data_IF_572774316043
#
_entry.id   IF_572774316043
#
_cell.length_a   1.000
_cell.length_b   1.000
_cell.length_c   1.000
_cell.angle_alpha   90.00
_cell.angle_beta   90.00
_cell.angle_gamma   90.00
#
_symmetry.space_group_name_H-M   'P 1'
#
loop_
_entity.id
_entity.type
_entity.pdbx_description
1 polymer ?
#
# COMPACT_ATOMS: atom_id res chain seq x y z
N UNK A 1 -20.84 -36.01 -22.83
CA UNK A 1 -22.17 -35.10 -22.96
C UNK A 1 -22.60 -33.76 -22.03
N UNK A 2 -23.10 -32.80 -21.90
CA UNK A 2 -23.66 -32.12 -21.41
C UNK A 2 -22.71 -31.75 -20.27
N UNK A 3 -22.15 -30.38 -20.02
CA UNK A 3 -22.31 -29.43 -18.78
C UNK A 3 -23.56 -29.09 -17.57
N UNK A 4 -23.52 -29.04 -16.43
CA UNK A 4 -24.45 -27.58 -16.00
C UNK A 4 -23.72 -26.80 -15.04
N UNK A 5 -23.75 -25.92 -15.14
CA UNK A 5 -22.98 -25.34 -13.96
C UNK A 5 -24.33 -24.66 -12.82
N UNK A 6 -23.76 -23.73 -11.91
CA UNK A 6 -24.50 -23.13 -11.38
C UNK A 6 -25.30 -23.12 -10.41
N UNK A 7 -25.77 -22.86 -8.79
CA UNK A 7 -25.45 -21.88 -8.28
C UNK A 7 -24.97 -21.69 -6.82
N UNK A 8 -24.22 -20.97 -6.40
CA UNK A 8 -24.08 -20.20 -4.87
C UNK A 8 -25.06 -19.07 -4.82
N UNK A 9 -26.25 -19.27 -3.53
CA UNK A 9 -26.75 -18.48 -3.52
C UNK A 9 -26.36 -16.88 -3.08
N UNK A 10 -27.02 -16.23 -3.62
CA UNK A 10 -26.90 -14.65 -3.39
C UNK A 10 -27.78 -14.16 -2.14
N UNK A 11 -27.40 -13.78 -0.84
CA UNK A 11 -28.04 -13.50 0.14
C UNK A 11 -28.87 -12.45 -0.05
N UNK A 12 -30.11 -12.34 -0.55
CA UNK A 12 -30.85 -11.24 -0.77
C UNK A 12 -31.05 -11.19 0.75
N UNK A 13 -31.02 -9.34 0.81
CA UNK A 13 -31.26 -8.52 2.01
C UNK A 13 -32.54 -8.07 1.30
N UNK A 14 -33.42 -8.43 2.46
CA UNK A 14 -34.96 -7.96 2.22
C UNK A 14 -35.07 -6.04 1.83
N UNK A 15 -35.19 -5.86 0.64
CA UNK A 15 -36.11 -4.62 0.82
C UNK A 15 -37.07 -4.68 1.69
N UNK A 16 -36.76 -3.95 2.90
CA UNK A 16 -37.65 -2.86 3.39
C UNK A 16 -37.95 -2.02 1.72
N UNK A 17 -39.57 -2.11 1.83
CA UNK A 17 -40.70 -0.94 0.52
C UNK A 17 -40.29 0.64 1.65
N UNK A 18 -39.14 1.44 0.69
CA UNK A 18 -39.20 2.58 1.10
C UNK A 18 -40.76 3.03 0.18
N UNK A 19 -41.24 4.10 0.38
CA UNK A 19 -42.15 4.68 0.09
C UNK A 19 -41.81 5.24 -2.24
N UNK A 20 -42.96 5.58 -2.71
CA UNK A 20 -42.62 5.65 -3.99
C UNK A 20 -41.87 6.97 -4.36
N UNK A 21 -41.16 7.54 -2.91
CA UNK A 21 -41.17 9.04 -3.15
C UNK A 21 -39.55 9.23 -2.74
N UNK A 22 -38.81 7.88 -2.76
CA UNK A 22 -37.22 8.80 -1.97
C UNK A 22 -36.36 8.18 -3.37
N UNK A 23 -35.46 8.92 -3.21
CA UNK A 23 -34.19 8.84 -3.99
C UNK A 23 -32.79 8.47 -3.45
N UNK A 24 -32.23 7.55 -4.01
CA UNK A 24 -30.34 7.46 -3.97
C UNK A 24 -29.63 7.99 -5.07
N UNK A 25 -28.59 8.68 -4.35
CA UNK A 25 -27.59 8.65 -5.81
C UNK A 25 -26.83 7.67 -5.24
N UNK A 26 -25.85 7.11 -6.42
CA UNK A 26 -24.71 6.45 -6.63
C UNK A 26 -23.91 6.99 -7.67
N UNK A 27 -22.23 6.80 -7.63
CA UNK A 27 -21.47 7.06 -7.83
C UNK A 27 -20.60 6.47 -8.81
N UNK A 28 -20.64 6.42 -10.16
CA UNK A 28 -20.05 5.55 -11.44
C UNK A 28 -19.26 6.01 -12.26
N UNK A 29 -18.19 5.75 -12.33
CA UNK A 29 -16.80 5.56 -13.04
C UNK A 29 -17.09 5.50 -14.60
N UNK A 30 -17.24 6.04 -15.43
CA UNK A 30 -17.69 5.19 -16.93
C UNK A 30 -16.73 5.62 -18.21
N UNK A 31 -16.14 4.62 -18.35
CA UNK A 31 -14.85 5.38 -19.26
C UNK A 31 -15.25 5.38 -20.67
N UNK A 32 -16.19 6.27 -20.92
CA UNK A 32 -16.50 6.82 -22.13
C UNK A 32 -15.95 7.79 -23.25
N UNK A 33 -15.92 8.15 -24.23
CA UNK A 33 -15.03 8.90 -25.36
C UNK A 33 -15.26 10.07 -24.70
N UNK A 34 -15.98 10.63 -23.69
CA UNK A 34 -16.56 12.06 -23.37
C UNK A 34 -15.39 12.03 -22.30
N UNK A 35 -14.94 11.48 -21.93
CA UNK A 35 -13.87 11.94 -20.40
C UNK A 35 -12.45 12.79 -21.09
N UNK A 36 -12.82 14.10 -21.52
CA UNK A 36 -12.24 15.47 -21.50
C UNK A 36 -11.00 15.74 -20.38
N UNK A 37 -10.59 14.88 -19.85
CA UNK A 37 -8.91 14.67 -19.06
C UNK A 37 -8.04 15.22 -20.16
N UNK A 38 -7.89 16.50 -20.08
CA UNK A 38 -6.76 16.92 -20.63
C UNK A 38 -5.43 17.06 -20.07
N UNK A 39 -4.53 16.00 -20.09
CA UNK A 39 -3.11 15.46 -20.14
C UNK A 39 -3.06 14.17 -18.88
N UNK A 40 -1.65 13.74 -19.71
CA UNK A 40 -1.23 12.58 -19.37
C UNK A 40 -0.71 11.11 -20.24
N UNK A 41 -1.15 11.65 -21.79
CA UNK A 41 -0.14 10.61 -22.61
C UNK A 41 -1.27 9.14 -22.49
N UNK A 42 -2.21 8.79 -21.68
CA UNK A 42 -2.89 7.73 -21.22
C UNK A 42 -3.75 8.23 -20.48
N UNK A 43 -5.44 8.09 -20.91
CA UNK A 43 -6.15 8.02 -20.39
C UNK A 43 -6.22 7.82 -19.18
N UNK A 44 -6.77 8.00 -17.90
CA UNK A 44 -6.95 6.54 -16.68
C UNK A 44 -8.46 6.51 -16.96
N UNK A 45 -8.30 4.92 -17.11
CA UNK A 45 -9.25 3.82 -17.77
C UNK A 45 -10.38 3.74 -16.45
N UNK A 46 -9.98 3.79 -14.87
CA UNK A 46 -10.40 3.41 -13.96
C UNK A 46 -10.16 4.56 -12.49
N UNK A 47 -11.02 4.60 -11.50
CA UNK A 47 -10.63 5.39 -10.32
C UNK A 47 -9.13 5.04 -10.00
N UNK A 48 -8.61 3.69 -9.92
CA UNK A 48 -7.37 3.33 -9.42
C UNK A 48 -6.39 4.21 -10.30
N UNK A 49 -6.74 4.43 -11.33
CA UNK A 49 -5.50 5.39 -12.56
C UNK A 49 -5.05 6.53 -11.98
N UNK A 50 -6.21 7.42 -10.93
CA UNK A 50 -5.82 8.21 -10.45
C UNK A 50 -5.32 8.31 -9.15
N UNK A 51 -4.01 8.75 -8.94
CA UNK A 51 -3.44 8.82 -8.05
C UNK A 51 -3.52 10.25 -6.54
N UNK A 52 -4.24 9.45 -5.07
CA UNK A 52 -4.03 10.73 -4.39
C UNK A 52 -3.46 10.82 -3.48
N UNK A 53 -1.96 11.29 -3.16
CA UNK A 53 -1.02 11.25 -2.24
C UNK A 53 -1.39 12.34 -1.28
N UNK A 54 -2.69 12.75 -1.58
CA UNK A 54 -2.51 13.78 -0.14
C UNK A 54 -4.54 13.92 0.01
N UNK A 55 -4.55 14.14 0.93
CA UNK A 55 -6.12 14.30 1.50
C UNK A 55 -6.91 15.22 0.43
N UNK A 56 -8.37 14.59 -0.10
CA UNK A 56 -8.95 16.09 -0.99
C UNK A 56 -10.40 15.98 -0.06
N UNK A 57 -10.91 16.92 -0.64
CA UNK A 57 -12.24 17.26 -0.11
C UNK A 57 -13.34 17.20 -1.23
N UNK A 58 -14.37 16.38 -1.29
CA UNK A 58 -15.56 16.51 -2.15
C UNK A 58 -16.49 17.23 -1.75
N UNK A 59 -17.55 18.27 -2.59
CA UNK A 59 -18.33 18.72 -2.59
C UNK A 59 -19.43 18.20 -3.23
N UNK A 60 -20.71 17.59 -2.79
CA UNK A 60 -21.76 17.21 -3.26
C UNK A 60 -23.21 18.25 -2.91
N UNK A 61 -23.59 18.77 -3.89
CA UNK A 61 -24.73 19.76 -3.96
C UNK A 61 -26.03 19.31 -4.98
N UNK A 62 -27.33 19.05 -4.28
CA UNK A 62 -28.56 19.38 -5.06
C UNK A 62 -29.29 20.33 -5.14
N UNK A 63 -29.40 20.62 -6.04
CA UNK A 63 -29.95 21.76 -6.04
C UNK A 63 -31.14 21.82 -6.68
N UNK A 64 -32.13 22.59 -6.39
CA UNK A 64 -33.44 22.46 -7.30
C UNK A 64 -33.09 23.57 -8.94
N UNK A 65 -33.92 23.04 -10.09
CA UNK A 65 -33.40 24.01 -10.85
C UNK A 65 -34.65 24.69 -11.21
N UNK A 66 -35.48 24.63 -10.66
CA UNK A 66 -36.80 25.62 -10.42
C UNK A 66 -36.79 27.14 -10.24
N UNK A 67 -35.94 27.12 -9.03
CA UNK A 67 -35.44 28.50 -8.20
C UNK A 67 -34.03 28.36 -7.67
N UNK A 68 -33.41 27.47 -7.91
CA UNK A 68 -32.51 27.08 -7.69
C UNK A 68 -31.82 27.09 -6.31
N UNK A 69 -32.69 27.07 -5.12
CA UNK A 69 -32.70 26.53 -4.05
C UNK A 69 -31.69 25.76 -3.96
N UNK A 70 -30.93 25.54 -2.51
CA UNK A 70 -30.07 23.85 -2.23
C UNK A 70 -31.03 23.29 -1.42
N UNK A 71 -30.98 22.34 -2.15
CA UNK A 71 -31.77 21.01 -1.51
C UNK A 71 -30.49 20.22 -0.77
N UNK A 72 -29.61 19.94 -0.83
CA UNK A 72 -28.75 19.59 -0.24
C UNK A 72 -27.57 19.77 -0.38
N UNK A 73 -26.39 19.81 0.88
CA UNK A 73 -24.89 20.03 0.52
C UNK A 73 -24.55 19.61 1.64
N UNK A 74 -23.04 19.00 1.36
CA UNK A 74 -22.10 18.29 2.46
C UNK A 74 -20.54 18.13 1.63
N UNK A 75 -20.07 18.15 2.66
CA UNK A 75 -18.74 18.48 2.17
C UNK A 75 -18.12 16.85 2.94
N UNK A 76 -17.27 16.18 2.03
CA UNK A 76 -16.88 14.63 2.54
C UNK A 76 -15.13 14.97 2.38
N UNK A 77 -14.66 14.74 3.76
CA UNK A 77 -13.14 14.06 3.65
C UNK A 77 -13.07 12.90 2.65
N UNK A 78 -11.89 13.02 1.72
CA UNK A 78 -11.25 12.19 1.19
C UNK A 78 -9.78 11.43 1.66
N UNK A 79 -9.76 11.06 2.31
CA UNK A 79 -8.20 10.55 2.75
C UNK A 79 -7.14 10.18 1.71
N UNK A 80 -5.97 10.58 1.68
CA UNK A 80 -5.01 9.69 0.56
C UNK A 80 -5.21 8.30 1.03
N UNK A 81 -5.51 7.81 0.39
CA UNK A 81 -5.50 6.28 0.24
C UNK A 81 -4.89 5.25 -1.20
N UNK A 82 -4.24 6.02 -1.74
CA UNK A 82 -3.45 5.69 -2.85
C UNK A 82 -4.31 6.30 -4.50
N UNK A 83 -5.25 5.85 -4.18
CA UNK A 83 -6.46 6.42 -5.50
C UNK A 83 -7.39 7.10 -5.13
N UNK A 84 -8.32 7.02 -6.30
CA UNK A 84 -9.93 7.55 -6.16
C UNK A 84 -11.24 6.84 -5.84
N UNK A 85 -10.57 5.56 -5.63
CA UNK A 85 -11.56 4.18 -5.29
C UNK A 85 -12.55 4.65 -4.26
N UNK A 86 -11.86 5.53 -3.41
CA UNK A 86 -12.09 5.70 -2.09
C UNK A 86 -13.61 6.01 -2.41
N UNK A 87 -14.18 6.71 -3.26
CA UNK A 87 -15.06 7.83 -3.17
C UNK A 87 -16.40 6.91 -3.80
N UNK A 88 -16.56 5.71 -4.26
CA UNK A 88 -17.46 4.97 -4.54
C UNK A 88 -18.51 4.92 -3.78
N UNK A 89 -18.70 4.79 -2.52
CA UNK A 89 -20.18 5.04 -1.50
C UNK A 89 -20.47 6.56 -1.21
N UNK A 90 -20.66 7.40 -1.29
CA UNK A 90 -21.16 8.92 -0.72
C UNK A 90 -22.39 8.63 -0.43
N UNK A 91 -22.58 8.32 0.88
CA UNK A 91 -23.79 7.60 1.77
C UNK A 91 -24.54 8.95 1.91
N UNK A 92 -25.98 9.77 1.07
CA UNK A 92 -26.54 10.45 1.69
C UNK A 92 -27.48 9.94 3.11
N UNK A 93 -27.58 11.32 3.99
CA UNK A 93 -28.11 10.79 5.22
C UNK A 93 -29.97 10.80 4.75
N UNK A 94 -30.47 9.44 5.15
CA UNK A 94 -31.63 8.53 4.72
C UNK A 94 -33.17 9.95 5.37
N UNK A 95 -32.73 10.98 5.85
CA UNK A 95 -33.62 12.20 6.46
C UNK A 95 -33.78 12.91 5.11
N UNK A 96 -33.07 13.02 4.24
CA UNK A 96 -32.99 14.33 2.99
C UNK A 96 -33.98 13.89 2.17
N UNK A 97 -35.18 14.86 1.92
CA UNK A 97 -36.68 14.56 1.31
C UNK A 97 -35.93 15.76 0.12
N UNK A 98 -35.51 14.97 -0.84
CA UNK A 98 -35.86 15.70 -2.15
C UNK A 98 -37.08 15.92 -3.14
N UNK A 99 -37.47 16.70 -3.45
CA UNK A 99 -39.01 16.86 -4.19
C UNK A 99 -38.61 16.57 -5.20
N UNK A 100 -39.75 15.79 -5.89
CA UNK A 100 -40.33 15.06 -7.02
C UNK A 100 -39.91 15.76 -8.10
N UNK A 101 -38.95 16.45 -8.77
CA UNK A 101 -38.78 17.42 -9.78
C UNK A 101 -37.66 17.58 -10.25
N UNK A 102 -37.21 18.10 -11.20
CA UNK A 102 -35.70 18.02 -11.92
C UNK A 102 -34.87 18.56 -11.04
N UNK A 103 -33.76 18.33 -10.62
CA UNK A 103 -33.13 18.34 -9.92
C UNK A 103 -31.65 18.38 -10.49
N UNK A 104 -30.60 19.11 -10.02
CA UNK A 104 -29.32 19.62 -10.47
C UNK A 104 -28.16 18.65 -9.33
N UNK A 105 -27.36 18.19 -9.80
CA UNK A 105 -26.43 17.30 -8.89
C UNK A 105 -24.74 17.63 -9.66
N UNK A 106 -24.26 18.47 -8.41
CA UNK A 106 -23.28 19.32 -8.23
C UNK A 106 -22.17 18.35 -7.90
N UNK A 107 -21.32 17.43 -8.24
CA UNK A 107 -19.84 16.96 -7.51
C UNK A 107 -18.43 17.76 -7.78
N UNK A 108 -17.92 18.00 -6.74
CA UNK A 108 -16.49 18.60 -7.01
C UNK A 108 -15.40 18.37 -5.77
N UNK A 109 -14.17 18.36 -6.38
CA UNK A 109 -12.98 16.91 -5.64
C UNK A 109 -11.84 18.25 -5.91
N UNK A 110 -11.33 18.71 -4.76
CA UNK A 110 -10.12 19.64 -4.52
C UNK A 110 -9.41 18.76 -4.02
N UNK A 111 -8.15 19.15 -4.09
CA UNK A 111 -7.21 18.40 -3.21
C UNK A 111 -6.94 19.51 -1.84
N UNK A 112 -7.09 19.30 -0.58
CA UNK A 112 -6.72 19.92 0.42
C UNK A 112 -5.16 21.17 0.11
N UNK A 113 -4.62 20.76 0.04
CA UNK A 113 -3.33 21.59 -0.05
C UNK A 113 -3.30 23.23 -1.32
N UNK A 114 -4.38 22.86 -1.78
CA UNK A 114 -4.86 23.61 -3.26
C UNK A 114 -5.68 24.53 -2.51
N UNK A 115 -6.39 24.07 -1.58
CA UNK A 115 -7.43 24.84 -1.34
C UNK A 115 -6.87 25.87 0.23
N UNK A 116 -5.60 25.33 0.53
CA UNK A 116 -4.96 25.81 1.68
C UNK A 116 -3.96 27.26 1.02
N UNK A 117 -3.35 26.46 -0.17
CA UNK A 117 -2.66 27.47 -0.67
C UNK A 117 -3.67 28.90 -1.04
N UNK A 118 -4.98 28.24 -1.90
CA UNK A 118 -6.11 29.64 -2.04
C UNK A 118 -6.29 30.16 -0.56
N UNK A 119 -6.26 30.13 0.81
CA UNK A 119 -6.47 30.67 1.46
C UNK A 119 -7.91 30.52 2.36
N UNK A 120 -8.31 29.69 1.52
CA UNK A 120 -9.56 28.39 1.89
C UNK A 120 -10.12 28.15 3.17
N UNK A 121 -8.75 27.60 3.68
CA UNK A 121 -8.57 26.91 4.92
C UNK A 121 -8.50 25.69 5.22
N UNK A 122 -8.38 24.87 4.46
CA UNK A 122 -7.88 23.52 3.93
C UNK A 122 -8.82 22.75 4.25
N UNK A 123 -9.97 22.57 5.00
CA UNK A 123 -10.99 21.04 5.58
C UNK A 123 -12.11 22.23 4.82
N UNK A 124 -12.54 23.02 4.44
CA UNK A 124 -13.77 23.54 4.60
C UNK A 124 -13.69 23.32 2.77
N UNK A 125 -14.49 22.73 2.39
CA UNK A 125 -14.83 22.43 0.25
C UNK A 125 -15.10 23.91 0.13
N UNK A 126 -15.01 24.44 -1.06
CA UNK A 126 -15.49 25.54 -1.62
C UNK A 126 -17.27 25.46 -1.77
N UNK A 127 -17.58 26.53 -1.41
CA UNK A 127 -19.41 26.95 -1.17
C UNK A 127 -19.63 26.02 -2.60
N UNK A 128 -18.88 26.46 -3.99
CA UNK A 128 -19.41 26.00 -5.28
C UNK A 128 -18.12 25.91 -5.91
N UNK A 129 -18.56 24.88 -6.76
CA UNK A 129 -17.67 24.18 -8.25
C UNK A 129 -18.41 25.56 -9.38
N UNK A 130 -17.47 25.50 -10.57
CA UNK A 130 -18.19 26.31 -11.24
C UNK A 130 -17.64 24.85 -12.92
N UNK A 131 -18.73 24.73 -13.40
CA UNK A 131 -19.05 23.49 -14.37
C UNK A 131 -19.18 24.50 -15.92
N UNK A 132 -18.42 24.24 -16.74
CA UNK A 132 -18.64 24.37 -18.01
C UNK A 132 -20.24 23.79 -18.68
N UNK A 133 -20.66 24.65 -19.84
CA UNK A 133 -22.08 23.88 -20.47
C UNK A 133 -22.31 22.30 -20.46
N UNK A 134 -21.15 22.02 -20.53
CA UNK A 134 -21.44 20.15 -20.71
C UNK A 134 -21.05 19.93 -19.13
N UNK A 135 -21.19 20.40 -18.11
CA UNK A 135 -20.83 19.81 -16.70
C UNK A 135 -19.93 19.40 -15.96
N UNK A 136 -19.20 20.00 -16.81
CA UNK A 136 -17.49 19.76 -16.58
C UNK A 136 -16.43 20.83 -15.57
N UNK A 137 -15.48 20.72 -14.77
CA UNK A 137 -15.01 21.53 -13.90
C UNK A 137 -14.65 22.62 -15.09
N UNK A 138 -14.94 24.18 -14.93
CA UNK A 138 -14.78 25.11 -15.73
C UNK A 138 -13.38 25.96 -15.04
N UNK A 139 -12.18 25.70 -15.78
CA UNK A 139 -11.16 26.64 -15.66
C UNK A 139 -11.33 27.83 -15.13
N UNK A 140 -11.44 28.07 -14.15
CA UNK A 140 -11.97 29.68 -13.82
C UNK A 140 -10.72 30.75 -13.33
N UNK A 141 -10.07 31.17 -14.66
CA UNK A 141 -8.67 31.65 -14.77
C UNK A 141 -9.02 33.74 -14.07
N UNK A 142 -10.80 34.14 -14.79
CA UNK A 142 -10.99 35.69 -14.31
C UNK A 142 -12.11 35.84 -13.86
N UNK A 143 -12.76 34.92 -12.39
CA UNK A 143 -13.35 35.04 -11.68
C UNK A 143 -13.53 35.68 -10.79
N UNK A 144 -14.44 36.66 -10.04
CA UNK A 144 -14.16 37.40 -9.21
C UNK A 144 -15.39 37.38 -8.26
N UNK A 145 -15.39 36.38 -6.71
CA UNK A 145 -13.81 36.24 -6.52
C UNK A 145 -13.47 34.75 -6.69
N UNK A 146 -12.30 34.43 -6.36
CA UNK A 146 -11.57 33.56 -6.94
C UNK A 146 -11.99 32.28 -6.21
N UNK A 147 -12.05 31.13 -7.01
CA UNK A 147 -12.66 29.97 -6.73
C UNK A 147 -11.87 29.09 -7.58
N UNK A 148 -11.07 28.34 -6.10
CA UNK A 148 -10.36 27.16 -7.09
C UNK A 148 -10.83 26.01 -8.03
N UNK A 149 -10.20 25.97 -9.19
CA UNK A 149 -10.83 24.69 -9.92
C UNK A 149 -10.55 23.71 -9.54
N UNK A 150 -11.90 23.08 -9.25
CA UNK A 150 -11.76 21.25 -8.84
C UNK A 150 -11.24 20.07 -9.38
N UNK A 151 -10.30 19.75 -9.55
CA UNK A 151 -9.69 18.68 -10.32
C UNK A 151 -10.92 17.88 -10.92
N UNK A 152 -11.62 17.07 -9.87
CA UNK A 152 -12.72 16.11 -10.47
C UNK A 152 -13.95 17.14 -10.56
N UNK A 153 -14.62 16.72 -11.13
CA UNK A 153 -16.40 17.00 -10.82
C UNK A 153 -16.89 16.88 -11.85
N UNK A 154 -18.60 17.07 -11.70
CA UNK A 154 -19.77 16.90 -12.82
C UNK A 154 -20.84 17.46 -12.19
N UNK A 155 -21.73 18.38 -12.75
CA UNK A 155 -22.83 18.40 -12.88
C UNK A 155 -23.56 17.92 -13.85
N UNK A 156 -24.73 17.15 -13.57
CA UNK A 156 -26.17 16.75 -14.40
C UNK A 156 -27.15 17.23 -13.97
N UNK A 157 -28.16 17.10 -14.77
CA UNK A 157 -29.79 17.32 -14.18
C UNK A 157 -30.20 16.02 -14.53
N UNK A 158 -31.54 15.74 -13.26
CA UNK A 158 -31.38 14.32 -13.11
C UNK A 158 -33.34 14.58 -13.10
N UNK A 159 -34.25 14.27 -13.78
CA UNK A 159 -35.58 13.98 -13.83
C UNK A 159 -35.88 13.16 -12.35
N UNK A 160 -36.42 13.50 -10.99
CA UNK A 160 -36.67 12.90 -10.02
C UNK A 160 -37.91 12.50 -10.58
N UNK A 161 -38.09 10.74 -9.78
CA UNK A 161 -39.78 10.09 -10.38
C UNK A 161 -39.12 8.60 -10.81
N UNK A 162 -38.35 8.46 -11.38
CA UNK A 162 -38.15 7.25 -12.27
C UNK A 162 -37.36 6.19 -12.07
N UNK A 163 -36.59 6.47 -11.29
CA UNK A 163 -35.40 5.47 -11.25
C UNK A 163 -34.77 5.72 -9.27
N UNK A 164 -34.45 4.46 -9.03
CA UNK A 164 -34.07 4.25 -7.93
C UNK A 164 -32.44 4.77 -7.55
N UNK A 165 -32.03 4.68 -8.24
CA UNK A 165 -30.51 5.54 -8.31
C UNK A 165 -29.99 6.48 -9.41
N UNK A 166 -29.69 7.24 -8.99
CA UNK A 166 -29.01 8.85 -10.25
C UNK A 166 -27.82 7.51 -10.23
N UNK A 167 -27.26 7.82 -11.43
CA UNK A 167 -25.45 7.91 -11.84
C UNK A 167 -24.83 9.11 -12.25
N UNK A 168 -23.86 9.72 -11.43
CA UNK A 168 -22.91 10.53 -11.75
C UNK A 168 -21.52 9.94 -12.70
N UNK A 169 -21.26 10.11 -13.80
CA UNK A 169 -20.38 10.23 -14.64
C UNK A 169 -19.17 11.25 -14.27
N UNK A 170 -18.18 11.12 -13.78
CA UNK A 170 -17.07 12.30 -13.46
C UNK A 170 -16.47 12.77 -14.36
N UNK A 171 -15.93 14.19 -14.71
CA UNK A 171 -14.79 14.15 -15.39
C UNK A 171 -13.88 15.09 -14.63
N UNK A 172 -12.60 15.52 -15.71
CA UNK A 172 -11.57 15.78 -14.95
C UNK A 172 -11.05 17.38 -15.64
N UNK A 173 -10.71 18.38 -14.60
CA UNK A 173 -9.65 19.36 -15.35
C UNK A 173 -8.51 19.06 -15.15
N UNK A 174 -7.57 18.76 -14.10
CA UNK A 174 -6.26 18.79 -13.89
C UNK A 174 -6.12 17.38 -12.71
N UNK A 175 -6.25 16.10 -13.38
CA UNK A 175 -5.85 15.37 -11.90
C UNK A 175 -4.34 15.35 -11.62
N UNK A 176 -3.97 15.99 -12.15
CA UNK A 176 -2.46 16.42 -11.30
C UNK A 176 -2.62 17.52 -10.20
N UNK A 177 -3.54 18.05 -9.98
CA UNK A 177 -4.09 18.68 -9.20
C UNK A 177 -4.03 18.14 -7.75
N UNK A 178 -4.76 16.82 -7.65
CA UNK A 178 -4.74 15.72 -6.90
C UNK A 178 -3.30 14.54 -6.15
N UNK A 179 -2.51 15.29 -7.36
CA UNK A 179 -1.22 14.40 -6.49
C UNK A 179 -0.39 15.51 -7.16
N UNK A 180 -0.42 16.78 -6.38
CA UNK A 180 0.76 17.75 -6.69
C UNK A 180 2.19 17.13 -6.39
N UNK A 181 3.55 18.01 -6.59
CA UNK A 181 4.65 17.57 -5.96
C UNK A 181 4.77 17.75 -4.29
N UNK A 182 4.27 18.91 -4.16
CA UNK A 182 4.38 19.00 -2.38
C UNK A 182 3.47 17.72 -1.96
N UNK A 183 2.83 17.02 -2.57
CA UNK A 183 2.04 15.80 -2.06
C UNK A 183 2.58 14.69 -2.18
N UNK A 184 3.23 14.35 -2.82
CA UNK A 184 3.97 13.27 -3.44
C UNK A 184 5.41 13.46 -2.31
N UNK A 185 5.89 14.64 -2.16
CA UNK A 185 7.16 14.67 -1.50
C UNK A 185 7.39 15.04 0.14
N UNK A 186 5.97 14.35 0.33
CA UNK A 186 6.00 14.14 1.69
C UNK A 186 6.41 13.39 2.31
N UNK A 187 6.86 14.11 4.18
CA UNK A 187 7.41 13.06 4.81
C UNK A 187 6.31 12.08 5.18
N UNK A 188 7.24 10.35 4.67
CA UNK A 188 6.44 9.07 5.32
C UNK A 188 7.33 9.20 6.53
N UNK A 189 6.23 8.14 7.73
CA UNK A 189 6.41 8.16 9.31
C UNK A 189 6.51 6.91 8.77
N UNK A 190 7.97 6.06 9.31
CA UNK A 190 8.55 5.06 9.44
C UNK A 190 8.33 4.38 10.64
N UNK A 191 7.42 3.42 10.74
CA UNK A 191 7.26 2.32 12.15
C UNK A 191 7.45 0.50 11.79
N UNK A 192 8.75 0.72 12.35
CA UNK A 192 9.50 -0.59 12.25
C UNK A 192 9.26 -1.35 13.69
N UNK A 193 8.99 -2.56 13.47
CA UNK A 193 8.75 -3.79 14.40
C UNK A 193 9.99 -4.52 14.24
N UNK A 194 10.73 -4.81 15.31
CA UNK A 194 12.29 -5.75 15.20
C UNK A 194 11.76 -7.30 16.03
N UNK A 195 11.88 -8.34 15.02
CA UNK A 195 12.11 -9.74 15.93
C UNK A 195 13.51 -10.22 15.20
N UNK A 196 13.52 -11.23 16.85
CA UNK A 196 14.81 -12.24 16.65
C UNK A 196 14.64 -13.77 16.55
N UNK A 197 14.96 -14.37 14.88
CA UNK A 197 14.71 -15.41 14.86
C UNK A 197 15.72 -16.32 15.63
N UNK A 198 14.86 -17.47 15.90
CA UNK A 198 14.01 -18.46 15.64
C UNK A 198 12.71 -18.14 17.15
N UNK A 199 12.79 -17.23 17.72
CA UNK A 199 12.06 -16.98 18.83
C UNK A 199 11.44 -16.12 18.92
N UNK A 200 11.24 -15.25 17.36
CA UNK A 200 10.74 -14.12 17.19
C UNK A 200 9.74 -13.14 18.15
N UNK A 201 10.71 -13.19 19.06
CA UNK A 201 10.52 -12.36 20.02
C UNK A 201 11.25 -10.41 19.73
N UNK A 202 10.99 -9.90 20.45
CA UNK A 202 11.40 -7.87 20.28
C UNK A 202 12.81 -8.44 21.45
N UNK A 203 13.68 -7.80 20.59
CA UNK A 203 15.12 -7.79 21.56
C UNK A 203 14.54 -6.58 22.10
N UNK A 204 14.44 -6.43 23.31
CA UNK A 204 14.08 -5.30 24.42
C UNK A 204 15.08 -5.05 25.19
N UNK A 205 16.17 -5.78 25.44
CA UNK A 205 17.72 -6.11 26.40
C UNK A 205 18.29 -5.30 25.61
N UNK A 206 18.21 -5.25 24.10
CA UNK A 206 19.44 -4.79 23.64
C UNK A 206 19.15 -3.32 22.80
N UNK A 207 18.19 -2.72 23.16
CA UNK A 207 17.87 -1.27 22.39
C UNK A 207 19.02 -0.04 22.23
N UNK A 208 19.27 -0.46 23.44
CA UNK A 208 20.43 1.18 23.82
C UNK A 208 21.43 0.41 22.52
N UNK A 209 21.82 -0.41 22.10
CA UNK A 209 22.88 -1.17 20.98
C UNK A 209 22.87 -1.33 19.96
N UNK A 210 21.19 -1.18 19.46
CA UNK A 210 20.84 -1.52 18.08
C UNK A 210 20.83 0.19 17.43
N UNK A 211 21.66 -0.29 16.01
CA UNK A 211 21.60 0.68 15.30
C UNK A 211 20.49 -0.01 14.22
N UNK A 212 19.37 0.88 13.76
CA UNK A 212 18.13 1.12 12.91
C UNK A 212 18.02 1.76 12.06
N UNK A 213 18.25 0.93 11.07
CA UNK A 213 18.47 2.55 9.79
C UNK A 213 17.50 1.92 8.89
N UNK A 214 16.93 2.51 7.67
CA UNK A 214 15.87 2.62 6.85
C UNK A 214 16.22 3.15 5.01
N UNK A 215 16.57 2.54 4.18
CA UNK A 215 16.98 3.08 2.88
C UNK A 215 17.17 1.74 1.91
N UNK A 216 17.44 2.65 0.43
CA UNK A 216 17.36 2.25 -1.09
C UNK A 216 18.58 1.30 -0.70
N UNK A 217 18.65 0.31 -1.58
CA UNK A 217 19.87 -0.69 -2.19
C UNK A 217 20.36 0.18 -3.57
N UNK A 218 21.32 0.46 -3.65
CA UNK A 218 22.43 0.56 -4.75
C UNK A 218 22.69 -0.69 -5.72
N UNK A 219 23.11 -0.27 -6.53
CA UNK A 219 23.64 -1.61 -7.60
C UNK A 219 24.36 -1.14 -8.42
N UNK A 220 25.84 -1.60 -8.07
CA UNK A 220 27.26 -0.86 -9.16
C UNK A 220 27.78 -2.35 -9.70
N UNK A 221 27.69 -2.59 -10.27
CA UNK A 221 29.13 -3.38 -11.32
C UNK A 221 28.10 -5.10 -10.99
N UNK A 222 26.96 -5.26 -10.86
CA UNK A 222 26.71 -6.41 -11.00
C UNK A 222 26.22 -6.47 -9.16
N UNK A 223 27.12 -6.12 -8.22
CA UNK A 223 26.97 -5.91 -6.42
C UNK A 223 26.05 -5.24 -6.42
N UNK A 224 24.57 -5.61 -5.31
CA UNK A 224 24.28 -5.11 -4.65
C UNK A 224 24.36 -4.71 -3.11
N UNK A 225 24.56 -3.64 -2.89
CA UNK A 225 24.82 -3.07 -1.28
C UNK A 225 23.52 -2.04 -0.98
N UNK A 226 23.79 -2.09 0.61
CA UNK A 226 23.26 -0.84 1.38
C UNK A 226 23.88 0.12 1.75
N UNK A 227 24.40 1.23 1.37
CA UNK A 227 25.09 1.95 1.91
C UNK A 227 24.63 2.79 2.70
N UNK A 228 25.30 2.62 3.76
CA UNK A 228 24.81 3.76 5.37
C UNK A 228 24.92 5.17 5.27
N UNK A 229 25.43 5.91 3.98
CA UNK A 229 25.47 7.32 3.99
C UNK A 229 23.82 7.73 3.01
N UNK A 230 23.71 6.86 2.71
CA UNK A 230 21.98 7.22 2.51
C UNK A 230 20.89 6.87 3.22
N UNK A 231 21.20 6.27 4.27
CA UNK A 231 20.29 5.77 5.29
C UNK A 231 19.71 6.51 6.34
N UNK A 232 18.56 6.59 6.37
CA UNK A 232 17.70 7.00 7.59
C UNK A 232 17.97 6.38 9.18
N UNK A 233 18.11 7.18 10.13
CA UNK A 233 18.31 6.09 11.33
C UNK A 233 17.45 6.42 11.62
N UNK A 234 16.74 5.16 12.21
CA UNK A 234 15.53 5.22 13.29
C UNK A 234 15.61 5.10 14.69
N UNK A 235 15.05 5.82 15.44
CA UNK A 235 14.94 6.21 17.21
C UNK A 235 13.86 4.98 17.17
N UNK A 236 14.28 4.52 18.75
CA UNK A 236 13.57 3.42 19.11
C UNK A 236 12.47 4.23 20.33
N UNK A 237 11.36 3.80 20.17
CA UNK A 237 10.29 4.27 21.06
C UNK A 237 9.38 3.07 21.85
N UNK A 238 8.68 3.69 22.38
CA UNK A 238 7.65 2.64 23.50
C UNK A 238 6.28 2.97 22.59
N UNK A 239 5.55 2.05 21.66
CA UNK A 239 4.30 2.23 21.05
C UNK A 239 2.91 1.31 21.80
N UNK A 240 2.05 1.68 22.27
CA UNK A 240 1.26 -0.11 23.46
C UNK A 240 2.19 -0.87 23.82
N UNK A 241 3.20 -0.55 24.78
CA UNK A 241 3.86 -1.09 25.45
C UNK A 241 5.45 -2.39 24.65
N UNK A 242 4.79 -2.05 23.44
CA UNK A 242 5.89 -2.36 22.50
C UNK A 242 7.20 -1.73 21.87
N UNK A 243 8.24 -2.13 21.36
CA UNK A 243 9.44 -1.31 21.07
C UNK A 243 9.61 -1.22 19.62
N UNK A 244 9.45 0.09 19.24
CA UNK A 244 9.25 0.41 17.45
C UNK A 244 10.43 1.27 17.15
N UNK A 245 10.79 1.15 16.26
CA UNK A 245 12.02 1.93 15.61
C UNK A 245 11.07 2.99 14.63
N UNK A 246 10.51 4.23 15.30
CA UNK A 246 10.30 5.18 14.40
C UNK A 246 11.16 6.39 13.81
N UNK A 247 10.86 6.72 12.77
CA UNK A 247 11.79 7.92 11.74
C UNK A 247 10.74 8.10 10.78
N UNK A 248 11.24 9.05 10.11
CA UNK A 248 10.69 10.44 9.07
C UNK A 248 12.13 10.23 7.79
N UNK A 249 10.78 9.89 6.59
CA UNK A 249 11.79 9.65 5.57
C UNK A 249 11.12 10.34 4.42
N UNK A 250 11.73 11.44 3.27
CA UNK A 250 11.09 11.91 2.48
C UNK A 250 10.26 10.73 1.13
N UNK A 251 9.17 11.01 0.49
CA UNK A 251 8.44 10.18 -0.03
C UNK A 251 8.79 10.82 -1.19
N UNK A 252 8.61 10.24 -2.46
CA UNK A 252 7.39 8.59 -2.58
C UNK A 252 8.88 7.62 -2.20
N UNK A 253 8.12 6.48 -1.78
CA UNK A 253 9.54 5.40 -1.43
C UNK A 253 8.91 4.44 -2.86
N UNK A 254 10.46 4.64 -3.84
CA UNK A 254 10.17 3.99 -4.86
C UNK A 254 11.03 2.73 -5.20
N UNK A 255 10.87 1.52 -5.70
CA UNK A 255 11.67 0.77 -5.83
C UNK A 255 12.14 -0.02 -4.32
N UNK A 256 13.05 -1.53 -3.76
CA UNK A 256 13.28 -1.82 -2.69
C UNK A 256 14.02 -1.10 -1.98
N UNK A 257 12.78 -0.97 -0.93
CA UNK A 257 13.32 -0.43 0.94
C UNK A 257 14.14 -1.74 1.43
N UNK A 258 15.30 -1.27 2.10
CA UNK A 258 15.61 -1.82 3.14
C UNK A 258 15.47 -1.59 4.58
N UNK A 259 15.33 -2.29 5.82
CA UNK A 259 15.49 -2.18 7.43
C UNK A 259 16.82 -2.78 7.26
N UNK A 260 17.75 -1.97 7.60
CA UNK A 260 19.29 -2.66 8.06
C UNK A 260 18.98 -2.88 10.14
N UNK A 261 19.13 -3.91 10.33
CA UNK A 261 19.23 -3.89 12.35
C UNK A 261 20.93 -4.28 12.23
N UNK A 262 21.17 -3.93 13.27
CA UNK A 262 23.08 -3.72 13.43
C UNK A 262 23.43 -3.89 14.85
N UNK A 263 23.71 -4.37 15.82
CA UNK A 263 24.71 -4.93 17.31
C UNK A 263 25.73 -3.83 16.86
N UNK A 264 26.23 -2.57 18.21
CA UNK A 264 27.44 -2.10 17.73
C UNK A 264 28.33 -3.28 18.30
N UNK A 265 29.39 -3.09 17.53
CA UNK A 265 30.53 -4.04 17.80
C UNK A 265 30.30 -5.20 17.25
N UNK A 266 29.83 -5.73 16.68
CA UNK A 266 28.90 -7.17 16.26
C UNK A 266 29.26 -7.88 15.13
N UNK A 267 28.83 -9.07 14.76
CA UNK A 267 28.45 -9.59 13.40
C UNK A 267 27.61 -8.67 12.09
N UNK A 268 27.51 -9.17 11.11
CA UNK A 268 27.39 -8.83 9.97
C UNK A 268 26.16 -8.26 10.20
N UNK A 269 25.84 -7.17 9.45
CA UNK A 269 24.03 -6.17 9.96
C UNK A 269 23.19 -7.19 9.04
N UNK A 270 21.92 -7.44 9.92
CA UNK A 270 20.80 -7.98 9.21
C UNK A 270 19.87 -6.97 8.04
N UNK A 271 19.80 -7.54 6.86
CA UNK A 271 19.00 -6.82 6.28
C UNK A 271 17.19 -7.13 6.25
N UNK A 272 16.37 -6.90 5.87
CA UNK A 272 15.30 -6.82 5.44
C UNK A 272 14.47 -6.21 4.73
N UNK A 273 14.08 -6.85 3.35
CA UNK A 273 13.85 -5.80 2.46
C UNK A 273 12.43 -6.06 1.56
N UNK A 274 11.96 -5.24 1.73
CA UNK A 274 10.36 -4.80 1.13
C UNK A 274 10.40 -4.10 -0.37
N UNK A 275 9.57 -4.47 -1.59
CA UNK A 275 9.28 -3.35 -1.83
C UNK A 275 8.04 -2.81 -2.09
N UNK A 276 8.22 -1.26 -1.52
CA UNK A 276 7.11 -0.10 -1.15
C UNK A 276 6.30 -0.26 -2.24
N UNK A 277 5.03 -1.06 -1.84
CA UNK A 277 4.03 -0.25 -2.65
C UNK A 277 4.06 1.09 -2.37
N UNK A 278 4.11 1.93 -3.97
CA UNK A 278 3.89 3.09 -4.26
C UNK A 278 3.30 3.95 -3.48
N UNK A 279 3.76 4.44 -2.22
CA UNK A 279 2.83 4.75 -1.22
C UNK A 279 2.96 6.25 -0.93
N UNK A 280 1.90 6.59 -1.57
CA UNK A 280 1.68 8.24 -1.65
C UNK A 280 1.92 9.11 -0.92
N UNK A 281 1.09 8.11 0.80
CA UNK A 281 1.78 8.99 2.02
C UNK A 281 0.99 7.80 3.52
N UNK A 282 1.24 8.26 4.23
CA UNK A 282 0.58 7.59 5.30
C UNK A 282 2.00 7.03 6.42
N UNK A 283 1.57 6.60 7.20
CA UNK A 283 2.70 5.43 8.37
C UNK A 283 2.79 4.19 7.39
N UNK A 284 4.35 3.84 7.60
CA UNK A 284 5.05 2.29 6.72
C UNK A 284 5.51 1.74 8.07
N UNK A 285 4.21 1.03 8.27
CA UNK A 285 4.61 -0.55 9.24
C UNK A 285 5.55 -1.41 8.30
N UNK A 286 7.09 -1.50 9.14
CA UNK A 286 7.51 -2.54 8.62
C UNK A 286 8.15 -3.45 9.83
N UNK A 287 7.91 -5.06 9.16
CA UNK A 287 8.67 -5.74 10.21
C UNK A 287 10.07 -6.29 9.92
N UNK A 288 10.81 -6.24 10.72
CA UNK A 288 12.34 -6.25 10.36
C UNK A 288 12.47 -7.03 11.80
N UNK A 289 13.87 -7.84 10.51
CA UNK A 289 14.44 -8.90 11.73
C UNK A 289 16.01 -8.80 12.22
N UNK A 290 16.27 -9.14 13.26
CA UNK A 290 17.54 -9.42 13.95
C UNK A 290 18.16 -10.49 14.00
N UNK A 291 19.19 -11.26 12.96
CA UNK A 291 19.74 -12.07 13.56
C UNK A 291 20.75 -12.25 14.47
N UNK A 292 20.73 -12.92 15.52
CA UNK A 292 21.89 -13.16 16.81
C UNK A 292 23.02 -13.74 15.96
N UNK A 293 24.30 -13.18 16.97
CA UNK A 293 25.73 -13.56 16.30
C UNK A 293 25.21 -15.61 16.61
N UNK A 294 24.95 -16.08 17.93
CA UNK A 294 24.47 -17.38 18.03
C UNK A 294 24.46 -17.93 16.77
N UNK A 295 23.52 -17.69 16.51
CA UNK A 295 22.72 -18.08 14.53
C UNK A 295 23.54 -18.50 13.82
N UNK A 296 24.17 -17.54 13.37
CA UNK A 296 24.96 -16.84 12.43
C UNK A 296 26.25 -18.09 12.40
N UNK A 297 27.15 -17.82 13.81
CA UNK A 297 27.93 -18.75 13.98
C UNK A 297 27.65 -20.77 13.70
N UNK A 298 26.45 -20.72 14.34
CA UNK A 298 25.69 -22.25 13.85
C UNK A 298 25.57 -22.62 12.34
N UNK A 299 25.25 -21.09 11.77
CA UNK A 299 24.86 -21.59 10.67
C UNK A 299 26.64 -21.76 9.59
N UNK A 300 27.35 -20.74 10.30
CA UNK A 300 28.81 -21.28 9.35
C UNK A 300 29.28 -22.66 9.99
N UNK A 301 28.98 -23.04 10.84
CA UNK A 301 29.22 -24.50 11.37
C UNK A 301 28.59 -25.45 10.44
N UNK A 302 27.46 -25.02 10.05
CA UNK A 302 26.86 -26.22 9.59
C UNK A 302 27.39 -25.95 7.96
N UNK A 303 27.40 -24.95 7.40
CA UNK A 303 27.95 -24.99 5.84
C UNK A 303 29.24 -25.19 5.62
N UNK A 304 30.30 -25.22 6.75
CA UNK A 304 31.58 -25.54 7.11
C UNK A 304 32.51 -24.68 6.77
N UNK A 305 31.92 -23.04 6.26
CA UNK A 305 32.49 -22.03 5.86
C UNK A 305 31.86 -20.67 6.63
N UNK A 306 33.13 -19.86 6.52
CA UNK A 306 32.67 -18.46 6.83
C UNK A 306 30.95 -17.75 6.28
N UNK A 307 30.41 -16.97 6.59
CA UNK A 307 29.84 -16.11 5.26
C UNK A 307 30.06 -15.52 4.23
N UNK A 308 29.88 -15.53 3.14
CA UNK A 308 30.66 -14.69 1.70
C UNK A 308 30.08 -13.30 2.36
N UNK A 309 31.21 -12.69 1.82
CA UNK A 309 31.10 -10.84 1.53
C UNK A 309 30.20 -10.54 0.97
N UNK A 310 29.74 -11.58 -0.43
CA UNK A 310 28.79 -10.70 -1.50
C UNK A 310 27.34 -10.98 -0.97
N UNK A 311 26.71 -11.32 0.19
CA UNK A 311 26.07 -11.79 1.11
C UNK A 311 25.54 -12.93 0.77
N UNK A 312 24.42 -13.30 2.07
CA UNK A 312 23.66 -14.22 2.59
C UNK A 312 22.22 -13.87 2.65
N UNK A 313 21.23 -14.70 2.23
CA UNK A 313 19.88 -15.11 2.46
C UNK A 313 19.89 -16.46 3.52
N UNK A 314 19.82 -16.21 4.79
CA UNK A 314 18.95 -16.71 5.65
C UNK A 314 17.49 -16.55 6.31
N UNK A 315 16.33 -18.07 5.68
CA UNK A 315 15.00 -17.80 5.67
C UNK A 315 14.70 -18.66 6.59
N UNK A 316 13.50 -18.56 7.32
CA UNK A 316 12.43 -19.02 8.51
C UNK A 316 11.16 -19.41 7.86
N UNK A 317 11.06 -20.67 7.91
CA UNK A 317 9.28 -21.19 7.49
C UNK A 317 8.76 -21.23 8.55
N UNK A 318 7.69 -20.32 9.03
CA UNK A 318 6.80 -20.42 10.24
C UNK A 318 5.74 -20.99 10.36
N UNK A 319 4.69 -21.26 11.49
CA UNK A 319 3.56 -21.20 11.42
C UNK A 319 3.10 -19.87 11.74
N UNK A 320 1.38 -19.69 12.00
CA UNK A 320 0.78 -18.63 12.64
C UNK A 320 1.35 -18.43 14.22
N UNK A 321 2.05 -19.58 15.06
CA UNK A 321 3.01 -19.07 16.06
C UNK A 321 4.02 -19.09 16.18
N UNK A 322 4.56 -18.46 15.02
CA UNK A 322 5.89 -18.18 14.80
C UNK A 322 7.18 -19.40 15.10
N UNK A 323 5.96 -20.81 15.40
CA UNK A 323 7.49 -21.60 15.64
C UNK A 323 7.46 -22.39 14.19
N UNK A 324 8.71 -22.76 14.11
CA UNK A 324 9.33 -23.45 12.89
C UNK A 324 8.53 -24.88 12.51
N UNK A 325 8.32 -24.44 10.49
CA UNK A 325 8.05 -25.99 10.40
C UNK A 325 8.78 -26.54 9.91
N UNK A 326 8.88 -28.06 10.41
CA UNK A 326 10.12 -28.64 9.51
C UNK A 326 9.30 -29.11 8.70
N UNK A 327 10.26 -29.76 7.79
CA UNK A 327 10.61 -30.79 6.87
C UNK A 327 10.03 -29.76 5.27
N UNK A 328 9.70 -28.56 5.48
CA UNK A 328 9.03 -27.60 4.69
C UNK A 328 10.22 -27.67 3.50
N UNK A 329 9.49 -27.51 2.45
CA UNK A 329 10.48 -26.84 1.09
C UNK A 329 10.41 -25.77 0.53
N UNK A 330 11.42 -25.25 0.42
CA UNK A 330 11.64 -23.78 -0.36
C UNK A 330 12.04 -23.98 -1.31
N UNK A 331 11.87 -22.85 -2.53
CA UNK A 331 12.20 -22.72 -3.66
C UNK A 331 12.26 -21.07 -3.72
N UNK A 332 13.30 -20.70 -4.47
CA UNK A 332 13.40 -19.38 -4.92
C UNK A 332 13.57 -18.91 -6.36
N UNK A 333 13.10 -17.92 -6.75
CA UNK A 333 13.14 -17.57 -8.26
C UNK A 333 13.42 -16.33 -8.36
N UNK A 334 14.75 -15.84 -9.22
CA UNK A 334 15.39 -14.90 -9.64
C UNK A 334 14.70 -13.88 -10.59
N UNK A 335 14.58 -12.50 -9.96
CA UNK A 335 13.88 -12.03 -11.53
C UNK A 335 14.84 -11.31 -12.72
N UNK A 336 14.58 -11.79 -14.23
CA UNK A 336 14.94 -12.06 -15.42
C UNK A 336 14.19 -12.92 -16.45
N UNK A 337 15.03 -12.57 -17.41
CA UNK A 337 14.38 -13.10 -18.49
C UNK A 337 14.64 -14.63 -18.81
N UNK A 338 15.82 -15.53 -17.98
CA UNK A 338 15.98 -16.35 -17.61
C UNK A 338 15.42 -17.09 -16.15
N UNK A 339 14.58 -17.64 -16.01
CA UNK A 339 14.31 -18.61 -14.55
C UNK A 339 15.71 -19.23 -14.01
N UNK A 340 16.15 -18.56 -13.14
CA UNK A 340 17.48 -19.52 -12.68
C UNK A 340 17.15 -19.94 -11.70
N UNK A 341 16.80 -21.46 -11.14
CA UNK A 341 16.61 -21.61 -9.92
C UNK A 341 17.63 -21.65 -8.74
N UNK A 342 17.00 -20.71 -7.57
CA UNK A 342 18.10 -20.29 -6.60
C UNK A 342 18.32 -21.78 -6.15
N UNK A 343 19.77 -22.03 -5.38
CA UNK A 343 19.83 -23.01 -4.30
C UNK A 343 19.82 -22.27 -2.94
N UNK A 344 18.52 -23.56 -2.50
CA UNK A 344 18.78 -23.45 -1.15
C UNK A 344 19.17 -24.68 -0.33
N UNK A 345 20.04 -24.31 0.84
CA UNK A 345 20.57 -25.28 1.83
C UNK A 345 19.72 -25.36 3.11
N UNK A 346 19.97 -26.60 3.42
CA UNK A 346 18.82 -26.83 4.46
C UNK A 346 20.20 -27.24 5.96
N UNK A 347 20.22 -26.53 6.94
CA UNK A 347 21.14 -26.73 8.15
C UNK A 347 20.43 -27.85 8.63
N UNK A 348 21.08 -29.07 9.21
CA UNK A 348 20.25 -30.24 9.96
C UNK A 348 19.86 -29.70 11.71
N UNK A 349 19.07 -30.38 12.28
CA UNK A 349 18.88 -30.07 13.52
C UNK A 349 20.09 -30.17 14.69
N UNK A 350 20.98 -30.39 14.72
CA UNK A 350 22.22 -29.65 15.32
C UNK A 350 22.87 -28.59 14.78
N UNK A 351 22.75 -28.09 13.69
CA UNK A 351 23.47 -27.40 12.80
C UNK A 351 25.00 -27.72 12.65
N UNK A 352 25.17 -28.62 12.66
CA UNK A 352 26.46 -29.96 12.51
C UNK A 352 26.85 -30.35 10.71
N UNK A 353 25.88 -29.75 9.74
CA UNK A 353 25.94 -29.85 8.19
C UNK A 353 24.48 -29.87 7.73
N UNK A 354 24.72 -30.02 6.60
CA UNK A 354 23.25 -29.60 5.66
C UNK A 354 22.74 -31.05 5.50
N UNK A 355 21.22 -31.26 5.66
CA UNK A 355 20.49 -32.31 4.97
C UNK A 355 19.68 -31.92 3.90
N UNK A 356 18.92 -32.84 3.41
CA UNK A 356 18.33 -32.88 2.26
C UNK A 356 16.98 -33.17 3.00
N UNK A 357 15.69 -32.55 2.12
CA UNK A 357 14.69 -32.62 1.90
C UNK A 357 13.66 -31.87 2.88
N UNK A 358 14.12 -30.74 3.36
CA UNK A 358 13.94 -29.78 3.71
C UNK A 358 14.65 -28.77 4.95
N UNK A 359 13.81 -27.65 5.40
CA UNK A 359 13.89 -27.10 6.58
C UNK A 359 14.14 -28.00 8.33
N UNK A 360 14.45 -27.82 9.08
CA UNK A 360 14.99 -28.37 10.12
C UNK A 360 13.63 -27.65 10.72
N UNK A 361 13.96 -28.41 12.25
CA UNK A 361 12.59 -28.12 12.88
C UNK A 361 12.69 -26.47 13.78
N UNK A 362 13.67 -25.82 13.58
CA UNK A 362 13.98 -24.59 13.21
C UNK A 362 13.30 -23.57 12.40
N UNK A 363 12.57 -24.27 11.11
CA UNK A 363 12.73 -23.94 10.04
C UNK A 363 13.51 -23.23 8.71
N UNK A 364 14.80 -23.50 8.96
CA UNK A 364 15.62 -22.72 8.51
C UNK A 364 15.88 -22.91 7.24
N UNK A 365 16.48 -22.12 6.26
CA UNK A 365 17.21 -22.42 4.87
C UNK A 365 17.69 -21.21 4.97
N UNK A 366 18.78 -21.38 3.79
CA UNK A 366 19.68 -20.54 3.44
C UNK A 366 20.31 -20.87 2.20
N UNK A 367 20.63 -19.96 1.42
CA UNK A 367 20.55 -19.47 0.44
C UNK A 367 22.20 -18.44 0.13
N UNK A 368 22.79 -18.69 -1.10
CA UNK A 368 24.34 -18.33 -1.20
C UNK A 368 24.58 -17.54 -2.22
N UNK A 369 22.84 -17.51 -3.41
CA UNK A 369 23.10 -17.10 -4.96
C UNK A 369 22.11 -16.52 -5.07
N UNK A 370 21.08 -16.46 -3.88
CA UNK A 370 20.34 -15.51 -4.22
C UNK A 370 20.38 -14.46 -4.81
N UNK A 371 19.89 -13.94 -5.97
CA UNK A 371 19.95 -12.53 -6.42
C UNK A 371 19.10 -11.24 -5.83
N UNK A 372 19.36 -9.75 -5.71
CA UNK A 372 18.65 -9.44 -5.09
C UNK A 372 17.23 -9.47 -5.69
N UNK A 373 16.02 -8.90 -4.96
CA UNK A 373 14.45 -9.35 -5.53
C UNK A 373 14.51 -10.49 -5.86
N UNK A 374 14.76 -11.62 -5.57
CA UNK A 374 14.52 -13.09 -5.07
C UNK A 374 12.67 -13.50 -4.69
N UNK A 375 11.82 -13.82 -5.33
CA UNK A 375 10.81 -14.42 -4.21
C UNK A 375 11.04 -15.65 -4.14
N UNK A 376 10.62 -15.79 -2.78
CA UNK A 376 10.81 -17.22 -2.46
C UNK A 376 9.74 -17.71 -2.01
N UNK A 377 9.04 -18.90 -2.15
CA UNK A 377 8.06 -19.67 -1.59
C UNK A 377 8.41 -20.85 -0.91
N UNK A 378 7.90 -21.64 0.04
CA UNK A 378 7.92 -22.81 1.11
C UNK A 378 6.36 -23.59 0.27
N UNK A 379 6.60 -24.85 1.07
CA UNK A 379 5.63 -26.10 0.83
C UNK A 379 5.64 -26.45 2.07
N UNK A 380 4.44 -27.27 2.47
CA UNK A 380 4.69 -28.26 3.27
C UNK A 380 3.11 -28.63 3.25
N UNK A 381 3.10 -30.18 4.29
CA UNK A 381 1.74 -30.89 3.79
C UNK A 381 0.90 -30.30 4.53
N UNK A 382 -0.65 -29.56 3.81
CA UNK A 382 -1.49 -29.49 3.93
C UNK A 382 -1.33 -27.93 4.33
N UNK A 383 -0.01 -26.93 4.24
CA UNK A 383 0.12 -25.32 4.38
C UNK A 383 0.96 -24.73 3.41
N UNK A 384 0.78 -23.68 2.74
CA UNK A 384 1.16 -23.02 1.85
C UNK A 384 1.67 -21.16 2.31
N UNK A 385 2.54 -20.71 1.90
CA UNK A 385 2.74 -19.34 1.98
C UNK A 385 2.45 -18.17 1.38
N UNK A 386 2.33 -16.94 1.26
CA UNK A 386 1.78 -16.08 0.28
C UNK A 386 3.41 -15.32 -0.52
N UNK A 387 4.44 -16.36 -0.53
CA UNK A 387 5.67 -15.89 -0.61
C UNK A 387 6.30 -14.28 0.13
N UNK A 388 7.28 -14.76 -0.11
CA UNK A 388 8.19 -13.41 0.40
C UNK A 388 9.80 -12.96 -0.69
N UNK A 389 9.93 -11.63 -0.20
CA UNK A 389 11.00 -10.89 -0.84
C UNK A 389 12.94 -11.09 -0.16
N UNK A 390 13.44 -11.45 -0.98
CA UNK A 390 15.10 -11.16 -0.23
C UNK A 390 15.98 -10.83 -1.31
N UNK A 391 17.15 -11.39 -1.16
CA UNK A 391 18.21 -11.89 -1.28
C UNK A 391 20.04 -10.90 -0.94
N UNK A 392 20.76 -12.01 -2.01
CA UNK A 392 21.90 -11.28 -1.37
C UNK A 392 22.17 -9.91 -0.73
N UNK A 393 22.33 -9.47 -0.68
CA UNK A 393 23.30 -7.88 -0.05
C UNK A 393 24.70 -8.05 0.41
N UNK A 394 25.81 -7.41 -0.39
CA UNK A 394 27.26 -7.43 -0.08
C UNK A 394 27.16 -7.01 1.35
N UNK A 395 28.24 -7.67 2.30
CA UNK A 395 28.63 -7.63 3.51
C UNK A 395 27.10 -7.69 4.45
N UNK A 396 26.18 -8.00 4.13
CA UNK A 396 25.10 -8.27 5.13
C UNK A 396 24.18 -9.71 4.92
N UNK A 397 23.85 -10.13 5.89
CA UNK A 397 22.11 -11.32 5.86
C UNK A 397 21.03 -10.90 5.83
N UNK A 398 21.12 -11.29 4.94
CA UNK A 398 19.52 -10.73 4.19
C UNK A 398 18.41 -12.25 5.14
N UNK A 399 17.48 -11.11 5.53
CA UNK A 399 16.52 -12.25 6.91
C UNK A 399 15.24 -12.58 5.98
N UNK A 400 14.81 -13.27 5.91
CA UNK A 400 13.23 -13.63 4.75
C UNK A 400 12.47 -14.46 5.71
N UNK A 401 11.34 -14.28 5.62
CA UNK A 401 10.33 -14.82 7.03
C UNK A 401 9.38 -15.56 5.64
N UNK A 402 8.76 -16.43 5.97
CA UNK A 402 7.98 -17.71 5.20
C UNK A 402 6.71 -17.65 5.85
N UNK A 403 5.50 -17.25 6.45
CA UNK A 403 4.66 -17.12 7.40
C UNK A 403 3.79 -18.42 6.49
N UNK A 404 3.14 -19.69 6.97
CA UNK A 404 2.40 -20.70 6.38
C UNK A 404 1.31 -20.50 6.87
N UNK A 405 0.45 -20.67 6.43
CA UNK A 405 -0.88 -20.59 6.06
C UNK A 405 -1.91 -22.07 5.69
N UNK A 406 -2.30 -23.00 6.08
CA UNK A 406 -3.81 -23.33 5.68
C UNK A 406 -4.01 -23.61 4.08
N UNK A 407 -3.52 -24.64 3.87
CA UNK A 407 -3.89 -24.96 1.64
C UNK A 407 -5.70 -25.00 1.96
N UNK A 408 -6.21 -24.01 0.92
CA UNK A 408 -7.81 -24.13 1.01
C UNK A 408 -8.43 -25.88 0.40
#
# INVERSE_FOLDING_TARGET
MSARRAAAAIAAVVLGCSGPEEFALSLSWSPGPTQECPMLGQMPKTCADIPVSCDAVARLRVVDTEDGAVLYTACFDVPATGDMCGLRELTLPPDIVLPNRMVRVQLAIWAKDQLRDADLGGATCPAFGHFDARGYPQLNLDLQPFVPTPAIGREVYFPIGDRELARLELGCSDVGQLDTESCRNRNLRLDVALAAPPSFRTPTALVDELSVRFGATSTREGATTLPTTGMTTLNATTIDDDIHWTGTVPGPLDGLRCVQAQLTGGVPPTATCRYPVALPSGDVAFTAYLLEAGLLNQIEAALGRELPDDGVVIGFVVDRANAGVAGAQVSGLAPGPEIDPITVLYPNADYTGLQLGGTNPDGVFVSLDAAISAVWHAQAPGLRDAGAFGGAIKRHVTAVVLPMEPAP
#
